data_IF_487134815399
#
_entry.id   IF_487134815399
#
_cell.length_a   1.000
_cell.length_b   1.000
_cell.length_c   1.000
_cell.angle_alpha   90.00
_cell.angle_beta   90.00
_cell.angle_gamma   90.00
#
_symmetry.space_group_name_H-M   'P 1'
#
loop_
_entity.id
_entity.type
_entity.pdbx_description
1 polymer ?
#
# COMPACT_ATOMS: atom_id res chain seq x y z
N UNK A 1 -12.75 11.54 13.88
CA UNK A 1 -13.18 11.39 12.35
C UNK A 1 -12.07 12.23 11.48
N UNK A 2 -12.26 11.71 9.96
CA UNK A 2 -12.01 12.26 9.14
C UNK A 2 -12.17 13.91 8.61
N UNK A 3 -11.19 14.89 8.74
CA UNK A 3 -11.88 16.23 8.48
C UNK A 3 -12.83 16.38 6.93
N UNK A 4 -14.18 17.41 7.37
CA UNK A 4 -14.83 17.70 6.52
C UNK A 4 -13.74 18.58 5.33
N UNK A 5 -12.86 19.11 5.17
CA UNK A 5 -11.52 19.43 3.86
C UNK A 5 -10.82 18.18 3.57
N UNK A 6 -11.19 16.90 4.60
CA UNK A 6 -10.11 15.93 3.54
C UNK A 6 -10.95 15.10 2.54
N UNK A 7 -12.77 15.33 2.78
CA UNK A 7 -13.27 14.67 1.49
C UNK A 7 -13.33 15.48 0.11
N UNK A 8 -13.00 16.44 0.48
CA UNK A 8 -12.67 17.43 -1.05
C UNK A 8 -11.18 17.29 -1.73
N UNK A 9 -10.06 16.88 -0.57
CA UNK A 9 -9.03 16.38 -1.22
C UNK A 9 -8.62 14.91 -1.73
N UNK A 10 -8.12 14.40 -2.63
CA UNK A 10 -7.76 13.21 -2.75
C UNK A 10 -7.34 12.37 -1.81
N UNK A 11 -7.44 11.03 -1.80
CA UNK A 11 -6.99 9.92 -0.56
C UNK A 11 -6.77 9.04 -1.68
N UNK A 12 -5.71 7.99 -1.51
CA UNK A 12 -5.25 6.65 -2.36
C UNK A 12 -5.63 6.05 -0.71
N UNK A 13 -6.23 4.61 -1.19
CA UNK A 13 -6.55 3.54 -0.53
C UNK A 13 -5.87 2.35 -1.19
N UNK A 14 -5.05 1.52 -0.13
CA UNK A 14 -4.55 0.34 -0.92
C UNK A 14 -4.92 -0.66 0.29
N UNK A 15 -5.36 -1.95 -0.88
CA UNK A 15 -5.34 -2.70 -0.19
C UNK A 15 -4.62 -3.95 -0.39
N UNK A 16 -4.19 -4.74 0.62
CA UNK A 16 -3.34 -5.77 0.25
C UNK A 16 -3.88 -7.39 -0.01
N UNK A 17 -3.18 -8.58 -0.12
CA UNK A 17 -3.35 -9.55 -1.36
C UNK A 17 -4.53 -10.51 -0.23
N UNK A 18 -4.17 -10.61 1.22
CA UNK A 18 -5.34 -10.74 2.17
C UNK A 18 -6.42 -10.10 1.98
N UNK A 19 -6.84 -8.66 2.13
CA UNK A 19 -7.59 -8.30 2.05
C UNK A 19 -8.49 -8.47 0.43
N UNK A 20 -7.73 -8.32 -0.08
CA UNK A 20 -8.36 -9.06 -1.61
C UNK A 20 -8.70 -10.80 -2.14
N UNK A 21 -8.13 -10.91 -1.04
CA UNK A 21 -8.03 -12.86 -1.35
C UNK A 21 -9.50 -13.39 -1.63
N UNK A 22 -10.66 -13.23 -1.68
CA UNK A 22 -11.65 -14.15 -2.24
C UNK A 22 -12.63 -12.66 -2.71
N UNK A 23 -13.87 -13.08 -3.24
CA UNK A 23 -14.64 -12.12 -4.63
C UNK A 23 -15.27 -11.55 -3.30
N UNK A 24 -15.68 -12.09 -2.72
CA UNK A 24 -16.59 -11.51 -1.29
C UNK A 24 -16.20 -10.66 -0.15
N UNK A 25 -14.67 -10.93 -0.13
CA UNK A 25 -14.00 -9.67 0.59
C UNK A 25 -13.70 -8.67 -0.88
N UNK A 26 -13.50 -8.65 -1.86
CA UNK A 26 -13.19 -7.81 -2.79
C UNK A 26 -14.36 -6.67 -2.59
N UNK A 27 -15.86 -7.86 -3.09
CA UNK A 27 -17.20 -6.88 -2.69
C UNK A 27 -17.42 -6.20 -1.11
N UNK A 28 -17.17 -7.18 -0.10
CA UNK A 28 -17.12 -5.78 1.39
C UNK A 28 -16.18 -4.66 0.62
N UNK A 29 -15.00 -4.39 0.49
CA UNK A 29 -14.35 -3.21 -0.38
C UNK A 29 -15.00 -2.57 -1.02
N UNK A 30 -15.55 -2.79 -2.07
CA UNK A 30 -16.49 -2.12 -2.82
C UNK A 30 -17.67 -1.34 -2.18
N UNK A 31 -18.43 -2.06 -1.51
CA UNK A 31 -19.36 -1.75 -1.05
C UNK A 31 -18.39 -0.86 -0.25
N UNK A 32 -17.61 -0.46 0.69
CA UNK A 32 -17.24 0.41 1.99
C UNK A 32 -16.72 1.41 1.03
N UNK A 33 -16.37 1.09 -0.12
CA UNK A 33 -15.79 2.78 -0.87
C UNK A 33 -17.11 3.42 -1.67
N UNK A 34 -18.29 2.51 -2.08
CA UNK A 34 -19.30 3.19 -2.16
C UNK A 34 -20.10 3.93 -0.91
N UNK A 35 -20.18 3.67 -0.32
CA UNK A 35 -20.84 4.57 1.36
C UNK A 35 -20.01 5.28 1.71
N UNK A 36 -18.45 5.61 1.28
CA UNK A 36 -17.66 6.53 1.32
C UNK A 36 -17.84 7.73 0.16
N UNK A 37 -18.63 7.65 -0.98
CA UNK A 37 -18.43 8.17 -1.94
C UNK A 37 -19.87 8.92 -1.49
N UNK A 38 -21.20 7.97 -1.09
CA UNK A 38 -22.27 8.59 -0.73
C UNK A 38 -21.98 9.44 0.64
N UNK A 39 -20.84 9.16 1.46
CA UNK A 39 -20.47 10.21 2.57
C UNK A 39 -19.76 11.33 2.29
N UNK A 40 -19.76 11.89 0.82
CA UNK A 40 -19.31 12.70 0.34
C UNK A 40 -17.64 12.73 -0.07
N UNK A 41 -17.26 11.91 0.25
CA UNK A 41 -15.94 11.42 -0.65
C UNK A 41 -15.55 11.71 -1.98
N UNK A 42 -14.90 12.62 -2.20
CA UNK A 42 -15.19 12.92 -3.78
C UNK A 42 -14.04 12.24 -4.84
N UNK A 43 -12.74 12.15 -4.07
CA UNK A 43 -11.10 11.71 -4.77
C UNK A 43 -10.87 10.51 -4.45
N UNK A 44 -11.37 9.65 -4.34
CA UNK A 44 -10.74 8.39 -3.82
C UNK A 44 -10.46 7.92 -5.17
N UNK A 45 -8.45 6.83 -5.14
CA UNK A 45 -8.29 6.25 -5.41
C UNK A 45 -8.05 5.23 -4.95
N UNK A 46 -8.02 3.66 -5.74
CA UNK A 46 -7.72 2.16 -5.10
C UNK A 46 -6.72 1.92 -5.72
N UNK A 47 -5.94 1.08 -4.56
CA UNK A 47 -4.40 0.80 -4.86
C UNK A 47 -4.60 -1.03 -5.01
N UNK A 48 -4.55 -1.98 -5.30
CA UNK A 48 -4.73 -3.26 -5.22
C UNK A 48 -3.43 -4.03 -5.57
N UNK A 49 -3.12 -5.20 -4.11
CA UNK A 49 -2.13 -6.28 -4.67
C UNK A 49 -2.39 -7.21 -5.14
N UNK A 50 -2.22 -8.39 -5.69
CA UNK A 50 -2.67 -9.38 -6.06
C UNK A 50 -3.28 -10.67 -5.18
N UNK A 51 -4.29 -11.16 -5.35
CA UNK A 51 -5.16 -12.21 -4.36
C UNK A 51 -4.05 -12.94 -3.96
N UNK A 52 -4.54 -13.37 -2.31
CA UNK A 52 -3.73 -13.79 -1.62
C UNK A 52 -2.98 -15.41 -2.23
N UNK A 53 -1.76 -15.67 -2.04
CA UNK A 53 -1.46 -16.69 -2.80
C UNK A 53 -0.81 -16.78 -4.12
N UNK A 54 -1.66 -15.65 -5.00
CA UNK A 54 -1.17 -15.78 -6.70
C UNK A 54 0.20 -15.33 -6.81
N UNK A 55 0.80 -13.92 -6.66
CA UNK A 55 2.24 -13.78 -6.53
C UNK A 55 3.16 -15.26 -6.14
N UNK A 56 3.24 -15.59 -5.34
CA UNK A 56 3.91 -17.02 -4.81
C UNK A 56 3.55 -17.82 -5.82
N UNK A 57 2.17 -18.22 -6.76
CA UNK A 57 2.13 -19.52 -7.58
C UNK A 57 3.02 -18.83 -9.05
N UNK A 58 3.10 -17.35 -8.58
CA UNK A 58 3.67 -17.38 -10.52
C UNK A 58 4.91 -17.26 -10.32
N UNK A 59 5.79 -16.77 -9.19
CA UNK A 59 6.99 -16.95 -8.68
C UNK A 59 7.67 -18.45 -9.03
N UNK A 60 6.27 -19.75 -8.60
CA UNK A 60 6.52 -20.81 -8.78
C UNK A 60 6.77 -21.48 -10.02
N UNK A 61 5.72 -21.02 -10.80
CA UNK A 61 5.74 -21.41 -12.01
C UNK A 61 6.79 -20.93 -13.09
N UNK A 62 7.51 -19.37 -13.16
CA UNK A 62 7.92 -19.10 -13.26
C UNK A 62 9.94 -20.34 -13.34
N UNK A 63 9.83 -20.34 -11.82
CA UNK A 63 11.02 -21.30 -11.28
C UNK A 63 10.73 -22.76 -11.89
N UNK A 64 9.45 -23.36 -12.39
CA UNK A 64 9.58 -24.43 -12.22
C UNK A 64 9.59 -24.35 -13.67
N UNK A 65 9.31 -23.65 -15.05
CA UNK A 65 9.97 -23.39 -16.09
C UNK A 65 11.52 -23.37 -16.30
N UNK A 66 12.19 -22.16 -15.93
CA UNK A 66 13.22 -22.06 -15.98
C UNK A 66 14.06 -21.22 -14.07
N UNK A 67 14.48 -21.99 -13.51
CA UNK A 67 14.79 -21.22 -12.25
C UNK A 67 16.01 -20.23 -12.42
N UNK A 68 16.69 -20.11 -13.99
CA UNK A 68 17.34 -18.73 -13.92
C UNK A 68 16.27 -18.29 -15.20
N UNK A 69 15.57 -18.06 -14.67
CA UNK A 69 14.18 -17.15 -15.51
C UNK A 69 15.20 -15.66 -15.90
N UNK A 70 15.54 -14.87 -17.00
CA UNK A 70 15.69 -13.40 -17.08
C UNK A 70 14.60 -12.43 -15.88
N UNK A 71 14.93 -12.39 -14.88
CA UNK A 71 13.82 -11.11 -14.00
C UNK A 71 12.82 -10.18 -14.87
N UNK A 72 13.13 -10.05 -16.23
CA UNK A 72 12.07 -9.48 -17.14
C UNK A 72 10.93 -10.35 -16.83
N UNK A 73 10.76 -11.59 -17.21
CA UNK A 73 10.14 -12.73 -17.34
C UNK A 73 8.97 -13.15 -16.02
N UNK A 74 9.89 -12.59 -14.93
CA UNK A 74 9.44 -12.69 -13.22
C UNK A 74 8.65 -11.59 -13.61
N UNK A 75 9.09 -10.92 -13.63
CA UNK A 75 8.28 -9.13 -13.36
C UNK A 75 6.63 -8.93 -14.38
N UNK A 76 6.92 -9.64 -15.71
CA UNK A 76 5.61 -9.70 -16.57
C UNK A 76 4.89 -10.86 -15.71
N UNK A 77 5.40 -12.27 -15.10
CA UNK A 77 4.54 -13.12 -14.64
C UNK A 77 3.91 -13.01 -13.49
N UNK A 78 4.35 -12.11 -12.86
CA UNK A 78 4.28 -11.55 -10.85
C UNK A 78 3.10 -10.72 -11.20
N UNK A 79 3.45 -9.94 -12.10
CA UNK A 79 2.26 -8.43 -12.35
C UNK A 79 1.14 -8.98 -12.60
N UNK A 80 0.65 -10.00 -13.54
CA UNK A 80 -0.60 -10.57 -13.81
C UNK A 80 -1.64 -10.21 -13.04
N UNK A 81 -0.99 -11.27 -11.57
CA UNK A 81 -1.93 -11.00 -10.53
C UNK A 81 -2.36 -9.91 -10.12
N UNK A 82 -1.66 -8.42 -9.79
CA UNK A 82 -2.37 -7.19 -10.00
C UNK A 82 -3.44 -6.94 -11.01
N UNK A 83 -3.01 -7.46 -12.01
CA UNK A 83 -4.18 -6.49 -13.60
C UNK A 83 -5.64 -7.69 -12.72
N UNK A 84 -5.48 -8.73 -12.44
CA UNK A 84 -6.54 -9.99 -11.78
C UNK A 84 -7.40 -8.78 -10.69
N UNK A 85 -6.55 -8.40 -9.99
CA UNK A 85 -7.43 -8.16 -8.98
C UNK A 85 -8.17 -6.66 -9.31
N UNK A 86 -7.37 -5.87 -9.98
CA UNK A 86 -7.43 -4.35 -10.37
C UNK A 86 -9.17 -4.58 -11.29
N UNK A 87 -8.77 -5.56 -12.11
CA UNK A 87 -10.38 -5.68 -12.94
C UNK A 87 -11.27 -6.21 -12.18
N UNK A 88 -10.94 -7.20 -11.16
CA UNK A 88 -12.34 -7.60 -10.40
C UNK A 88 -13.02 -6.50 -9.17
N UNK A 89 -11.75 -5.93 -8.91
CA UNK A 89 -12.45 -4.54 -7.82
C UNK A 89 -12.89 -3.52 -8.78
N UNK A 90 -12.63 -3.04 -9.91
CA UNK A 90 -13.65 -2.24 -10.63
C UNK A 90 -15.04 -2.52 -11.23
N UNK A 91 -15.08 -3.85 -11.53
CA UNK A 91 -15.64 -4.65 -11.71
C UNK A 91 -17.41 -4.46 -9.94
N UNK A 92 -16.17 -4.72 -9.06
CA UNK A 92 -17.53 -4.90 -7.92
C UNK A 92 -17.39 -3.68 -7.34
N UNK A 93 -17.06 -2.29 -7.90
CA UNK A 93 -16.75 -1.25 -7.60
C UNK A 93 -18.51 -0.86 -9.04
N UNK A 94 -18.42 -0.93 -9.86
CA UNK A 94 -19.91 -1.00 -10.77
C UNK A 94 -20.88 -1.79 -10.07
N UNK A 95 -20.94 -2.27 -10.13
CA UNK A 95 -21.66 -3.75 -9.20
C UNK A 95 -22.35 -2.95 -7.89
N UNK A 96 -21.75 -1.62 -7.30
CA UNK A 96 -22.03 -1.18 -6.42
C UNK A 96 -22.70 0.24 -6.90
N UNK A 97 -22.62 0.55 -7.80
CA UNK A 97 -23.48 1.60 -9.01
C UNK A 97 -22.45 2.88 -8.38
N UNK A 98 -20.88 2.46 -8.26
CA UNK A 98 -19.73 3.43 -8.56
C UNK A 98 -19.28 3.25 -9.50
N UNK A 99 -19.19 4.34 -10.80
CA UNK A 99 -18.32 4.28 -11.84
C UNK A 99 -16.52 3.80 -11.08
N UNK A 100 -16.13 2.80 -12.28
CA UNK A 100 -14.99 2.81 -11.28
C UNK A 100 -13.94 2.59 -13.34
N UNK A 101 -12.66 2.70 -13.19
CA UNK A 101 -11.67 1.65 -14.33
C UNK A 101 -10.58 1.54 -13.73
N UNK A 102 -10.25 0.31 -14.11
CA UNK A 102 -9.03 -0.13 -13.82
C UNK A 102 -7.66 0.40 -14.80
N UNK A 103 -6.91 0.37 -14.00
CA UNK A 103 -5.26 0.95 -14.85
C UNK A 103 -4.45 -0.03 -14.20
N UNK A 104 -3.62 0.16 -15.29
CA UNK A 104 -1.92 -0.92 -14.63
C UNK A 104 -1.17 0.01 -15.14
N UNK A 105 0.25 0.16 -14.62
CA UNK A 105 1.20 1.47 -14.71
C UNK A 105 1.74 2.01 -15.94
N UNK A 106 1.61 0.97 -16.74
CA UNK A 106 2.00 1.48 -18.30
C UNK A 106 0.53 2.49 -18.44
N UNK A 107 -0.20 2.21 -18.10
CA UNK A 107 -1.59 3.03 -18.70
C UNK A 107 -1.52 4.83 -18.24
N UNK A 108 -0.71 5.13 -16.87
CA UNK A 108 -1.07 5.96 -15.70
C UNK A 108 0.51 6.21 -16.20
N UNK A 109 1.63 6.25 -16.71
CA UNK A 109 2.86 6.60 -16.86
C UNK A 109 3.56 6.10 -15.97
N UNK A 110 3.74 5.19 -14.79
CA UNK A 110 3.84 4.78 -13.73
C UNK A 110 5.47 3.89 -13.91
N UNK A 111 6.57 5.29 -14.73
CA UNK A 111 7.77 5.52 -14.76
C UNK A 111 8.48 4.58 -13.89
N UNK A 112 9.62 3.19 -13.66
CA UNK A 112 10.51 2.97 -12.99
C UNK A 112 11.96 2.72 -13.77
N UNK A 113 12.80 2.14 -12.84
CA UNK A 113 13.61 2.24 -13.25
C UNK A 113 14.87 1.45 -12.04
N UNK A 114 15.80 1.30 -12.45
CA UNK A 114 17.10 0.00 -11.94
C UNK A 114 16.68 -1.41 -11.76
N UNK A 115 16.87 -2.23 -11.32
CA UNK A 115 16.85 -3.56 -11.80
C UNK A 115 14.89 -3.55 -11.78
N UNK A 116 14.82 -4.95 -12.77
CA UNK A 116 13.75 -5.92 -12.48
C UNK A 116 13.52 -6.59 -11.54
N UNK A 117 12.37 -6.82 -10.70
CA UNK A 117 12.22 -7.55 -9.21
C UNK A 117 12.53 -6.13 -7.81
N UNK A 118 12.97 -5.31 -8.33
CA UNK A 118 13.29 -4.51 -7.40
C UNK A 118 13.71 -2.73 -8.21
N UNK A 119 12.72 -2.38 -8.76
CA UNK A 119 12.55 -1.02 -9.14
C UNK A 119 12.13 0.45 -8.03
N UNK A 120 12.53 1.70 -8.84
CA UNK A 120 12.36 2.17 -8.41
C UNK A 120 11.57 3.07 -8.94
N UNK A 121 10.16 3.95 -8.50
CA UNK A 121 9.20 4.86 -9.16
C UNK A 121 10.09 5.96 -9.03
N UNK A 122 10.66 6.60 -10.60
CA UNK A 122 10.61 8.03 -11.68
C UNK A 122 9.54 9.14 -11.09
N UNK A 123 8.54 8.49 -12.15
CA UNK A 123 7.07 9.54 -12.08
C UNK A 123 6.13 8.36 -12.14
N UNK A 124 5.07 9.64 -12.22
CA UNK A 124 3.35 8.89 -12.39
C UNK A 124 2.72 10.10 -13.25
N UNK A 125 2.12 9.54 -13.99
CA UNK A 125 1.23 10.80 -14.59
C UNK A 125 -0.44 10.54 -14.12
N UNK A 126 -0.82 11.62 -13.39
CA UNK A 126 -2.23 11.48 -13.18
C UNK A 126 -3.42 12.13 -13.70
N UNK A 127 -2.94 12.30 -14.91
CA UNK A 127 -4.03 13.07 -15.80
C UNK A 127 -5.19 12.19 -16.31
N UNK A 128 -5.16 10.51 -16.44
CA UNK A 128 -5.88 10.13 -16.49
C UNK A 128 -6.82 9.62 -15.58
N UNK A 129 -6.16 9.49 -14.09
CA UNK A 129 -6.61 9.49 -12.92
C UNK A 129 -7.90 10.35 -12.18
N UNK A 130 -7.23 11.76 -13.13
CA UNK A 130 -8.20 13.30 -12.29
C UNK A 130 -9.11 13.01 -13.44
N UNK A 131 -9.21 12.68 -14.59
CA UNK A 131 -9.98 12.08 -15.48
C UNK A 131 -11.22 11.76 -15.12
N UNK A 132 -10.89 10.24 -14.57
CA UNK A 132 -11.88 9.93 -14.28
C UNK A 132 -12.50 9.90 -13.18
N UNK A 133 -12.02 10.72 -11.91
CA UNK A 133 -12.35 11.59 -10.85
C UNK A 133 -13.71 12.73 -11.50
N UNK A 134 -13.24 13.16 -12.74
CA UNK A 134 -13.96 14.05 -13.01
C UNK A 134 -15.12 13.49 -13.83
N UNK A 135 -14.97 12.35 -14.39
CA UNK A 135 -15.77 11.46 -14.79
C UNK A 135 -17.38 10.87 -13.77
N UNK A 136 -16.62 11.03 -12.91
CA UNK A 136 -17.16 10.94 -11.01
C UNK A 136 -17.07 9.30 -10.84
N UNK A 137 -16.00 8.69 -11.72
CA UNK A 137 -15.78 7.44 -11.39
C UNK A 137 -14.43 7.16 -9.94
N UNK A 138 -14.13 6.24 -9.92
CA UNK A 138 -13.10 5.83 -9.08
C UNK A 138 -12.01 4.78 -9.52
N UNK A 139 -10.73 5.40 -9.99
CA UNK A 139 -9.75 4.86 -10.45
C UNK A 139 -9.44 3.66 -9.61
N UNK A 140 -9.03 2.51 -10.49
CA UNK A 140 -8.67 1.11 -9.38
C UNK A 140 -7.03 0.92 -10.14
N UNK A 141 -6.06 1.28 -9.42
CA UNK A 141 -4.35 1.04 -10.06
C UNK A 141 -4.08 -0.04 -9.60
N UNK A 142 -3.25 -0.66 -10.45
CA UNK A 142 -2.77 -1.84 -9.73
C UNK A 142 -1.16 -1.78 -9.06
N UNK A 143 -1.50 -2.45 -8.34
CA UNK A 143 -0.14 -2.39 -7.37
C UNK A 143 1.55 -2.02 -7.81
N UNK A 144 2.63 -2.67 -6.77
CA UNK A 144 3.35 -3.34 -7.16
C UNK A 144 4.35 -3.48 -8.36
N UNK A 145 3.32 -2.68 -9.28
CA UNK A 145 4.13 -2.55 -11.22
C UNK A 145 4.20 -1.18 -11.12
N UNK A 146 5.73 -1.24 -12.36
CA UNK A 146 6.21 -0.14 -13.23
C UNK A 146 6.81 -0.34 -14.53
N UNK A 147 6.93 0.54 -15.03
CA UNK A 147 7.20 0.30 -16.65
C UNK A 147 8.60 1.03 -17.10
N UNK A 148 9.68 0.41 -17.57
CA UNK A 148 10.93 0.33 -18.08
C UNK A 148 10.92 2.14 -18.58
N UNK A 149 12.21 2.81 -19.41
CA UNK A 149 11.64 3.74 -20.53
C UNK A 149 11.35 3.19 -22.16
N UNK A 150 11.87 1.79 -21.82
CA UNK A 150 11.24 1.04 -23.00
C UNK A 150 9.76 0.21 -23.07
N UNK A 151 9.19 0.46 -21.84
CA UNK A 151 7.96 0.07 -22.10
C UNK A 151 7.88 -1.44 -21.24
N UNK A 152 9.10 -1.58 -20.93
CA UNK A 152 8.62 -2.96 -20.00
C UNK A 152 8.24 -3.27 -18.76
N UNK A 153 7.43 -4.21 -18.45
CA UNK A 153 6.65 -4.48 -16.95
C UNK A 153 8.32 -4.70 -15.95
N UNK A 154 8.21 -3.76 -15.19
CA UNK A 154 9.10 -4.02 -13.80
C UNK A 154 8.12 -4.16 -12.34
N UNK A 155 8.78 -4.61 -11.70
CA UNK A 155 8.42 -4.66 -10.70
C UNK A 155 9.19 -4.15 -9.21
N UNK A 156 8.27 -3.58 -7.73
CA UNK A 156 9.02 -2.63 -7.11
C UNK A 156 9.76 -3.61 -6.02
N UNK A 157 9.67 -5.18 -5.82
CA UNK A 157 9.95 -5.81 -5.06
C UNK A 157 8.91 -5.92 -3.69
N UNK A 158 9.27 -6.34 -2.66
CA UNK A 158 8.47 -6.65 -1.48
C UNK A 158 8.15 -5.47 -1.06
N UNK A 159 6.71 -5.47 -0.91
CA UNK A 159 5.67 -4.27 -0.26
C UNK A 159 5.60 -3.49 -1.25
N UNK A 160 5.51 -3.60 -2.71
CA UNK A 160 5.81 -2.86 -4.11
C UNK A 160 4.62 -2.30 -4.29
N UNK A 161 3.23 -2.75 -3.79
CA UNK A 161 2.00 -2.41 -3.88
C UNK A 161 1.39 -1.38 -2.69
N UNK A 162 2.35 -1.06 -1.72
CA UNK A 162 2.60 -0.17 -0.19
C UNK A 162 3.32 1.04 -1.18
N UNK A 163 4.42 1.04 -1.68
CA UNK A 163 5.05 1.80 -2.19
C UNK A 163 4.66 2.66 -3.44
N UNK A 164 3.82 1.75 -4.52
CA UNK A 164 2.82 2.57 -4.84
C UNK A 164 1.88 3.08 -4.51
N UNK A 165 1.21 2.32 -4.14
CA UNK A 165 0.47 3.50 -3.10
C UNK A 165 0.58 4.84 -3.11
N UNK A 166 1.42 5.18 -1.49
CA UNK A 166 2.22 6.34 -1.30
C UNK A 166 3.08 6.90 -2.83
N UNK A 167 3.44 6.48 -3.40
CA UNK A 167 3.88 7.38 -4.53
C UNK A 167 2.93 8.11 -5.31
N UNK A 168 1.63 6.96 -5.48
CA UNK A 168 0.54 7.63 -6.43
C UNK A 168 -0.16 8.97 -5.26
N UNK A 169 -0.06 8.61 -3.94
CA UNK A 169 -0.32 9.98 -3.32
C UNK A 169 0.12 10.94 -3.10
N UNK A 170 1.38 10.65 -3.16
CA UNK A 170 2.41 11.97 -3.31
C UNK A 170 2.13 12.51 -4.85
N UNK A 171 1.51 12.09 -5.48
CA UNK A 171 1.78 12.56 -7.42
C UNK A 171 0.34 13.42 -7.24
N UNK A 172 -0.55 12.82 -6.61
CA UNK A 172 -1.85 13.11 -6.86
C UNK A 172 -1.92 14.48 -5.74
N UNK A 173 -1.27 14.66 -4.45
CA UNK A 173 -1.37 15.21 -3.46
C UNK A 173 -2.06 15.17 -2.73
N UNK A 174 -2.59 13.84 -2.97
CA UNK A 174 -3.60 13.50 -1.86
C UNK A 174 -3.42 14.44 -0.07
N UNK A 175 -4.38 13.84 0.84
CA UNK A 175 -4.31 14.55 1.67
C UNK A 175 -3.56 13.34 2.90
N UNK A 176 -3.91 11.85 2.52
CA UNK A 176 -3.09 10.72 2.99
C UNK A 176 -2.86 9.84 2.33
N UNK A 177 -2.39 8.87 2.54
CA UNK A 177 -2.58 7.54 1.93
C UNK A 177 -2.84 6.50 3.10
N UNK A 178 -4.22 5.60 2.66
CA UNK A 178 -4.75 4.22 3.56
C UNK A 178 -3.99 3.09 3.47
N UNK A 179 -2.95 2.68 4.01
CA UNK A 179 -2.45 1.11 4.16
C UNK A 179 -3.78 -0.11 4.76
N UNK A 180 -4.57 -0.13 3.97
CA UNK A 180 -5.79 -1.13 4.69
C UNK A 180 -5.19 -2.52 4.25
N UNK A 181 -4.83 -3.50 5.77
CA UNK A 181 -4.53 -4.74 5.61
C UNK A 181 -5.42 -5.47 6.67
N UNK A 182 -4.94 -6.29 7.67
CA UNK A 182 -5.52 -7.97 8.38
C UNK A 182 -5.09 -7.32 9.43
N UNK A 183 -5.11 -6.28 9.85
CA UNK A 183 -4.47 -5.79 11.65
C UNK A 183 -4.76 -4.10 11.56
N UNK A 184 -5.38 -3.97 12.95
CA UNK A 184 -6.30 -2.80 13.20
C UNK A 184 -5.31 -1.58 13.16
N UNK A 185 -4.07 -1.73 12.71
CA UNK A 185 -2.71 -0.43 12.87
C UNK A 185 -1.69 -1.10 13.32
N UNK A 186 -1.04 -0.20 13.83
CA UNK A 186 0.46 -0.22 15.02
C UNK A 186 0.30 -0.59 16.08
N UNK A 187 0.91 -1.59 16.80
CA UNK A 187 0.87 -1.80 18.58
C UNK A 187 2.17 -1.79 18.82
N UNK A 188 1.64 -1.58 20.05
CA UNK A 188 3.08 -1.00 21.18
C UNK A 188 4.31 -2.44 20.62
N UNK A 189 3.45 -3.63 20.89
CA UNK A 189 4.43 -4.85 20.64
C UNK A 189 3.69 -5.82 19.57
N UNK A 190 3.81 -6.60 19.48
CA UNK A 190 3.24 -8.16 18.48
C UNK A 190 2.29 -8.56 19.82
N UNK A 191 0.72 -8.49 19.56
CA UNK A 191 -0.44 -8.36 19.51
C UNK A 191 -0.38 -10.10 20.00
N UNK A 192 0.28 -10.42 19.18
CA UNK A 192 0.71 -12.06 19.04
C UNK A 192 1.05 -13.13 20.47
N UNK A 193 2.15 -12.03 20.19
CA UNK A 193 3.38 -12.28 21.61
C UNK A 193 2.76 -11.79 22.86
N UNK A 194 2.65 -10.00 23.02
CA UNK A 194 2.07 -9.55 24.05
C UNK A 194 0.82 -9.17 23.81
N UNK A 195 -0.34 -9.74 25.11
CA UNK A 195 -1.72 -9.61 24.83
C UNK A 195 -1.93 -8.32 24.96
N UNK A 196 -1.34 -7.62 26.01
CA UNK A 196 -1.50 -6.40 26.24
C UNK A 196 -1.14 -5.30 25.46
N UNK A 197 -0.03 -5.61 24.58
CA UNK A 197 -0.08 -4.82 23.60
C UNK A 197 -1.29 -3.16 22.76
N UNK A 198 -0.68 -2.05 23.21
CA UNK A 198 -2.09 -0.86 22.95
C UNK A 198 -1.89 -0.99 21.29
N UNK A 199 -2.74 -0.22 20.97
CA UNK A 199 -2.98 0.45 19.76
C UNK A 199 -2.07 1.70 19.36
N UNK A 200 -0.98 2.23 18.87
CA UNK A 200 -0.59 3.39 18.44
C UNK A 200 -1.44 3.90 18.01
N UNK A 201 -2.25 5.08 18.01
CA UNK A 201 -3.07 5.88 17.50
C UNK A 201 -2.44 7.07 16.77
N UNK A 202 -1.14 7.53 16.82
CA UNK A 202 -0.31 8.41 16.02
C UNK A 202 1.05 8.21 15.89
N UNK A 203 1.67 7.97 15.45
CA UNK A 203 3.29 7.57 14.92
C UNK A 203 3.82 8.50 14.14
N UNK A 204 5.63 8.85 14.69
CA UNK A 204 6.13 9.71 13.73
C UNK A 204 6.62 8.64 12.23
N UNK A 205 7.33 9.40 11.64
CA UNK A 205 8.35 8.41 10.60
C UNK A 205 9.49 7.84 11.29
N UNK A 206 10.02 8.33 12.14
CA UNK A 206 11.45 8.00 12.37
C UNK A 206 10.94 6.72 13.31
N UNK A 207 10.32 6.29 14.30
CA UNK A 207 9.61 5.39 15.24
C UNK A 207 9.30 4.53 13.79
N UNK A 208 8.29 4.73 13.42
CA UNK A 208 7.49 4.03 12.13
C UNK A 208 8.54 3.23 11.57
N UNK A 209 9.47 4.11 10.97
CA UNK A 209 10.76 3.14 10.25
C UNK A 209 11.60 2.31 10.50
N UNK A 210 12.19 2.60 12.39
CA UNK A 210 12.57 1.51 12.93
C UNK A 210 11.72 1.13 13.32
N UNK A 211 10.57 0.75 13.25
CA UNK A 211 9.54 -0.42 13.85
C UNK A 211 9.48 -1.23 12.87
N UNK A 212 9.45 -0.98 11.07
CA UNK A 212 8.98 -1.43 10.10
C UNK A 212 10.54 -2.03 9.80
N UNK A 213 11.34 -1.87 10.19
CA UNK A 213 12.80 -2.15 9.86
C UNK A 213 13.31 -3.38 10.66
N UNK A 214 12.64 -3.59 12.29
CA UNK A 214 13.20 -4.49 13.15
C UNK A 214 12.12 -5.46 12.91
N UNK A 215 11.40 -5.11 12.16
CA UNK A 215 10.34 -6.84 11.95
C UNK A 215 8.79 -6.30 12.21
N UNK A 216 8.26 -5.33 12.40
CA UNK A 216 6.91 -4.95 12.45
C UNK A 216 6.42 -5.08 10.83
N UNK A 217 5.69 -6.33 10.99
CA UNK A 217 5.63 -6.57 9.03
C UNK A 217 4.10 -6.06 8.57
N UNK A 218 4.07 -5.08 9.45
CA UNK A 218 2.24 -3.73 9.06
C UNK A 218 2.60 -3.08 7.98
N UNK A 219 4.32 -2.64 7.94
CA UNK A 219 4.44 -1.49 6.89
C UNK A 219 5.59 -1.75 6.55
N UNK A 220 5.73 -1.90 4.75
CA UNK A 220 7.59 -2.10 4.58
C UNK A 220 7.93 -0.85 4.49
N UNK A 221 9.81 -0.73 5.15
CA UNK A 221 10.02 0.41 5.44
C UNK A 221 10.41 1.16 4.27
N UNK A 222 10.41 1.03 2.93
CA UNK A 222 10.68 1.70 1.60
C UNK A 222 9.20 2.84 1.71
N UNK A 223 8.15 2.72 1.63
CA UNK A 223 6.77 3.24 1.93
C UNK A 223 6.74 4.32 3.22
N UNK A 224 7.15 3.76 4.13
CA UNK A 224 7.06 4.60 5.33
C UNK A 224 8.83 6.37 4.26
N UNK A 225 9.66 5.39 4.13
CA UNK A 225 10.88 6.29 3.84
C UNK A 225 10.20 7.23 2.91
N UNK A 226 9.06 6.63 2.04
CA UNK A 226 8.77 7.74 0.58
C UNK A 226 7.62 8.20 1.31
N UNK A 227 6.48 8.30 2.38
CA UNK A 227 5.37 8.91 3.35
C UNK A 227 6.71 10.43 4.25
N UNK A 228 7.69 10.05 4.60
CA UNK A 228 8.34 11.02 5.47
C UNK A 228 9.12 11.98 4.61
N UNK A 229 9.56 11.32 3.41
CA UNK A 229 10.66 12.34 2.22
C UNK A 229 9.54 13.55 1.72
N UNK A 230 8.48 12.84 1.41
CA UNK A 230 7.20 13.93 0.87
C UNK A 230 6.31 14.68 1.82
N UNK A 231 6.15 14.40 3.33
CA UNK A 231 5.45 14.49 3.82
C UNK A 231 4.01 14.07 4.02
N UNK A 232 3.97 12.39 3.27
CA UNK A 232 2.61 12.22 2.92
C UNK A 232 2.42 11.14 3.98
N UNK A 233 1.33 11.79 5.03
CA UNK A 233 0.59 11.52 5.95
C UNK A 233 0.55 10.07 5.73
N UNK A 234 0.44 8.61 6.30
CA UNK A 234 -0.31 7.18 6.36
C UNK A 234 -0.97 6.81 7.36
N UNK A 235 -1.59 5.98 7.00
CA UNK A 235 -2.79 5.67 7.81
C UNK A 235 -2.98 4.25 7.31
N UNK A 236 -2.49 3.60 8.72
CA UNK A 236 -2.54 1.90 8.90
C UNK A 236 -4.20 1.39 9.41
N UNK A 237 -4.67 0.71 8.87
CA UNK A 237 -5.87 -0.12 9.40
C UNK A 237 -6.45 -1.18 8.90
N UNK A 238 -7.60 -1.74 9.76
CA UNK A 238 -8.26 -3.14 9.26
C UNK A 238 -8.61 -2.71 7.77
N UNK A 239 -9.04 -3.62 6.48
CA UNK A 239 -9.81 -3.75 5.53
C UNK A 239 -11.13 -3.65 5.84
N UNK A 240 -11.24 -4.30 6.98
CA UNK A 240 -12.78 -4.90 7.14
C UNK A 240 -13.72 -4.22 8.42
N UNK A 241 -13.02 -3.45 9.12
CA UNK A 241 -13.22 -2.73 10.43
C UNK A 241 -14.52 -1.47 10.02
N UNK A 242 -15.59 -2.00 10.16
CA UNK A 242 -16.93 -1.23 9.68
C UNK A 242 -17.08 -0.04 10.44
N UNK A 243 -16.26 0.60 11.90
CA UNK A 243 -16.67 2.00 12.61
C UNK A 243 -15.36 2.85 11.96
N UNK A 244 -14.58 2.75 11.22
CA UNK A 244 -13.24 3.81 10.93
C UNK A 244 -12.37 4.00 12.60
N UNK A 245 -13.07 2.98 13.35
CA UNK A 245 -12.57 3.19 15.02
C UNK A 245 -11.06 2.97 15.18
N UNK A 246 -10.37 1.91 14.60
CA UNK A 246 -9.25 2.12 15.24
C UNK A 246 -8.06 1.83 13.67
N UNK A 247 -7.30 2.72 13.91
CA UNK A 247 -5.75 3.13 13.00
C UNK A 247 -4.97 3.63 13.56
N UNK A 248 -3.86 3.59 12.87
CA UNK A 248 -2.88 4.24 13.40
C UNK A 248 -2.16 5.41 12.07
N UNK A 249 -2.30 6.45 12.49
CA UNK A 249 -1.80 7.61 11.69
C UNK A 249 -0.03 8.00 11.63
N UNK A 250 0.76 7.75 11.03
CA UNK A 250 2.19 8.36 10.71
C UNK A 250 2.04 9.36 9.76
N UNK A 251 2.78 10.21 10.32
CA UNK A 251 2.87 11.58 9.97
C UNK A 251 3.87 12.33 10.91
N UNK A 252 4.74 13.31 10.54
CA UNK A 252 5.00 14.15 11.43
C UNK A 252 4.94 15.30 12.80
N UNK A 253 5.76 14.65 13.62
CA UNK A 253 4.49 15.84 14.90
C UNK A 253 5.33 17.34 14.79
N UNK A 254 4.30 17.93 15.24
CA UNK A 254 4.28 19.11 16.06
C UNK A 254 5.55 19.50 17.19
N UNK A 255 5.87 20.53 17.35
CA UNK A 255 6.72 20.48 18.62
C UNK A 255 6.30 20.34 19.75
N UNK A 256 4.78 20.78 20.13
CA UNK A 256 4.11 20.08 21.16
C UNK A 256 3.76 18.49 21.14
N UNK A 257 3.93 17.96 20.04
CA UNK A 257 3.25 16.58 20.26
C UNK A 257 4.82 15.55 20.57
N UNK A 258 5.89 16.61 19.52
CA UNK A 258 7.26 15.47 20.36
C UNK A 258 7.44 15.65 21.68
N UNK A 259 7.19 17.26 22.21
CA UNK A 259 7.43 17.26 23.43
C UNK A 259 6.74 15.95 24.78
N UNK A 260 5.27 15.81 23.94
CA UNK A 260 4.48 15.12 25.00
C UNK A 260 4.86 13.73 24.49
N UNK A 261 5.32 13.29 23.67
CA UNK A 261 6.17 11.60 22.78
C UNK A 261 6.35 11.09 23.24
N UNK A 262 6.11 9.67 24.03
CA UNK A 262 6.73 8.56 25.25
C UNK A 262 7.97 8.33 24.35
N UNK A 263 9.20 8.40 25.45
CA UNK A 263 10.78 7.85 25.20
C UNK A 263 10.55 6.62 24.57
N UNK A 264 10.31 5.43 24.70
CA UNK A 264 9.46 4.40 24.15
C UNK A 264 8.02 4.12 23.24
N UNK A 265 8.15 4.13 21.80
CA UNK A 265 7.12 3.88 21.36
C UNK A 265 6.76 2.81 21.11
N UNK A 266 7.56 1.77 21.01
CA UNK A 266 7.13 0.18 20.91
C UNK A 266 8.41 -0.41 21.13
N UNK A 267 8.05 -2.03 20.77
CA UNK A 267 9.26 -3.43 20.82
C UNK A 267 8.71 -3.69 19.67
N UNK A 268 9.69 -4.16 19.26
CA UNK A 268 9.67 -4.81 17.84
C UNK A 268 10.54 -6.30 18.10
N UNK A 269 10.58 -7.44 17.22
CA UNK A 269 10.80 -8.63 17.59
C UNK A 269 11.28 -8.77 16.58
N UNK A 270 12.59 -9.35 15.65
CA UNK A 270 12.78 -10.12 14.28
C UNK A 270 13.70 -11.42 14.36
N UNK A 271 13.50 -12.20 14.24
CA UNK A 271 13.68 -14.19 14.95
C UNK A 271 14.94 -14.26 13.58
N UNK A 272 14.24 -13.60 12.51
CA UNK A 272 14.96 -14.02 11.48
C UNK A 272 16.73 -13.49 11.39
N UNK A 273 17.28 -13.42 12.17
CA UNK A 273 18.67 -13.09 12.19
C UNK A 273 19.76 -13.49 12.71
N UNK A 274 21.28 -13.66 12.02
CA UNK A 274 21.92 -14.05 12.48
C UNK A 274 23.41 -13.35 13.00
N UNK A 275 23.73 -13.48 14.09
CA UNK A 275 24.91 -12.58 14.27
C UNK A 275 26.27 -13.48 13.57
N UNK A 276 27.05 -12.62 13.55
CA UNK A 276 28.61 -13.10 12.73
C UNK A 276 29.29 -12.51 13.74
N UNK A 277 30.87 -12.65 13.88
CA UNK A 277 31.18 -12.03 14.71
C UNK A 277 32.93 -12.60 14.35
N UNK A 278 33.79 -11.36 13.89
CA UNK A 278 35.17 -11.68 13.06
C UNK A 278 36.12 -11.63 13.98
N UNK A 279 37.29 -11.87 14.46
CA UNK A 279 37.77 -11.86 15.36
C UNK A 279 39.58 -11.80 14.72
N UNK A 280 39.90 -11.10 14.92
CA UNK A 280 41.70 -11.77 14.54
C UNK A 280 42.35 -10.57 13.18
N UNK A 281 41.81 -9.85 12.68
CA UNK A 281 41.91 -9.08 11.57
C UNK A 281 43.22 -7.86 11.84
#
# INVERSE_FOLDING_TARGET
MYSETDKNQPIVQKYGGTSVGSVDRIRSIAARIARQKQAGWGKIAVVVSAMAGETNRFVELVGMVNPNAAAKHYDLAVSAGEQVSTALMAAALEREGVPAQAFLAYQIGLRAEGLHAKARIRSIDTEKLEACWAAGGVPVVAGFQGVSEQNEVMTLGRGGSDISAVALAVALKASFCEINTDVEGVFTADPRVVPEAKLVETLDYDSALEMAALGSKVLHSRCVELGAKYGMPIVVRDSFDVEEARRTRIMSFTESQALEAPVVTGVSLDRNVCKFTLTGL
#
